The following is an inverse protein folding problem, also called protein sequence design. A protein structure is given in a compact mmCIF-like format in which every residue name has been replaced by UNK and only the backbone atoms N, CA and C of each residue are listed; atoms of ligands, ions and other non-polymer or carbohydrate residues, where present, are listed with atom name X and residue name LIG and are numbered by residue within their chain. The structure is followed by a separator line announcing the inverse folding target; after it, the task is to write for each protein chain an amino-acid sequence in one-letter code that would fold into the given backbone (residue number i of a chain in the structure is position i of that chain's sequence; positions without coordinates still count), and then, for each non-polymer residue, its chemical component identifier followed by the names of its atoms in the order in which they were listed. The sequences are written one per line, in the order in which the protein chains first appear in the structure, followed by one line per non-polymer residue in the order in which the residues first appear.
data_IF_179832804765
#
_entry.id   IF_179832804765
#
_cell.length_a   1.000
_cell.length_b   1.000
_cell.length_c   1.000
_cell.angle_alpha   90.00
_cell.angle_beta   90.00
_cell.angle_gamma   90.00
#
_symmetry.space_group_name_H-M   'P 1'
#
loop_
_entity.id
_entity.type
_entity.pdbx_description
1 polymer ?
#
# COMPACT_ATOMS: atom_id res chain seq x y z
N UNK A 1 -10.76 11.57 -38.31
CA UNK A 1 -9.08 11.34 -37.34
C UNK A 1 -9.47 11.20 -35.82
N UNK A 2 -9.76 12.13 -35.28
CA UNK A 2 -10.26 12.20 -33.67
C UNK A 2 -11.25 11.25 -33.17
N UNK A 3 -12.53 11.16 -34.03
CA UNK A 3 -13.15 10.06 -33.47
C UNK A 3 -13.06 8.46 -33.68
N UNK A 4 -11.92 8.51 -34.75
CA UNK A 4 -11.20 6.80 -34.32
C UNK A 4 -10.11 6.94 -33.34
N UNK A 5 -9.33 8.17 -33.11
CA UNK A 5 -8.28 7.94 -32.13
C UNK A 5 -9.31 7.93 -30.69
N UNK A 6 -10.28 8.16 -30.71
CA UNK A 6 -11.34 7.82 -29.33
C UNK A 6 -12.10 6.57 -29.32
N UNK A 7 -12.58 6.30 -30.13
CA UNK A 7 -12.98 5.08 -30.31
C UNK A 7 -11.70 3.78 -29.83
N UNK A 8 -10.67 3.97 -30.38
CA UNK A 8 -9.06 3.08 -30.28
C UNK A 8 -9.07 3.25 -28.87
N UNK A 9 -9.09 4.54 -28.15
CA UNK A 9 -8.92 4.98 -26.95
C UNK A 9 -9.80 3.71 -25.65
N UNK A 10 -10.94 3.91 -26.60
CA UNK A 10 -11.95 3.50 -25.58
C UNK A 10 -12.10 2.19 -25.66
N UNK A 11 -12.06 1.22 -26.52
CA UNK A 11 -11.98 0.02 -26.71
C UNK A 11 -10.61 -0.88 -25.94
N UNK A 12 -9.56 0.13 -25.57
CA UNK A 12 -8.32 -0.42 -24.61
C UNK A 12 -8.28 0.59 -23.35
N UNK A 13 -9.62 0.99 -23.08
CA UNK A 13 -9.44 1.73 -21.84
C UNK A 13 -9.13 0.66 -20.78
N UNK A 14 -9.57 -0.56 -20.37
CA UNK A 14 -9.71 -1.85 -19.31
C UNK A 14 -8.11 -2.00 -18.98
N UNK A 15 -7.21 -2.21 -20.70
CA UNK A 15 -5.92 -2.83 -20.52
C UNK A 15 -5.36 -1.26 -20.16
N UNK A 16 -5.37 0.17 -20.21
CA UNK A 16 -4.61 1.28 -20.15
C UNK A 16 -4.80 1.22 -18.19
N UNK A 17 -6.28 0.93 -17.96
CA UNK A 17 -6.19 1.23 -16.30
C UNK A 17 -5.60 -0.30 -15.59
N UNK A 18 -5.55 -1.12 -16.61
CA UNK A 18 -4.84 -2.27 -16.14
C UNK A 18 -3.37 -2.09 -15.73
N UNK A 19 -2.62 -1.89 -17.00
CA UNK A 19 -1.13 -0.83 -16.98
C UNK A 19 -0.83 0.21 -15.92
N UNK A 20 -1.43 0.90 -16.06
CA UNK A 20 -1.62 2.24 -14.91
C UNK A 20 -1.23 1.37 -13.14
N UNK A 21 -2.76 0.56 -13.06
CA UNK A 21 -2.51 -0.54 -11.77
C UNK A 21 -1.12 -0.94 -11.42
N UNK A 22 -0.61 -1.59 -12.82
CA UNK A 22 0.75 -2.40 -12.49
C UNK A 22 1.68 -1.55 -12.28
N UNK A 23 1.90 -0.63 -12.85
CA UNK A 23 3.10 0.31 -12.72
C UNK A 23 2.71 1.19 -11.40
N UNK A 24 1.59 1.56 -10.77
CA UNK A 24 1.89 1.73 -9.36
C UNK A 24 1.96 0.84 -8.52
N UNK A 25 1.60 -0.06 -8.52
CA UNK A 25 2.08 -1.36 -7.66
C UNK A 25 3.93 -1.90 -7.79
N UNK A 26 4.36 -1.69 -8.94
CA UNK A 26 5.59 -1.73 -9.03
C UNK A 26 6.65 -0.86 -8.60
N UNK A 27 6.58 0.34 -8.94
CA UNK A 27 7.71 1.12 -8.55
C UNK A 27 7.81 1.05 -7.42
N UNK A 28 7.09 0.91 -6.17
CA UNK A 28 7.48 0.53 -4.88
C UNK A 28 8.67 -0.66 -4.72
N UNK A 29 8.76 -1.43 -4.96
CA UNK A 29 9.54 -2.36 -5.22
C UNK A 29 11.16 -1.86 -6.03
N UNK A 30 10.86 -1.08 -6.83
CA UNK A 30 12.03 -0.19 -7.33
C UNK A 30 13.08 0.29 -6.78
N UNK A 31 12.50 1.27 -5.99
CA UNK A 31 13.13 1.88 -4.84
C UNK A 31 14.49 1.27 -4.49
N UNK A 32 14.07 0.52 -3.36
CA UNK A 32 15.05 0.35 -2.62
C UNK A 32 16.13 -0.74 -3.20
N UNK A 33 15.69 -0.89 -4.56
CA UNK A 33 16.67 -1.98 -5.47
C UNK A 33 17.47 -1.19 -5.89
N UNK A 34 17.15 0.36 -6.49
CA UNK A 34 17.66 1.27 -6.99
C UNK A 34 18.72 1.80 -6.34
N UNK A 35 17.98 2.09 -4.89
CA UNK A 35 19.35 2.36 -3.77
C UNK A 35 19.98 1.22 -3.53
N UNK A 36 20.08 0.27 -3.56
CA UNK A 36 20.70 -0.74 -2.94
C UNK A 36 22.47 -0.46 -4.43
N UNK A 37 21.78 -0.35 -6.02
CA UNK A 37 22.94 0.18 -6.69
C UNK A 37 22.79 1.61 -7.15
N UNK A 38 22.74 2.08 -5.89
CA UNK A 38 23.62 3.59 -6.14
C UNK A 38 22.75 4.51 -6.90
N UNK A 39 21.64 4.40 -7.48
CA UNK A 39 21.06 5.46 -7.98
C UNK A 39 19.85 5.94 -7.62
N UNK A 40 20.14 7.12 -6.90
CA UNK A 40 19.91 7.88 -5.43
C UNK A 40 18.33 8.56 -6.57
N UNK A 41 18.95 9.30 -7.38
CA UNK A 41 17.81 9.73 -8.18
C UNK A 41 16.49 9.16 -8.25
N UNK A 42 16.72 7.89 -8.71
CA UNK A 42 15.48 6.99 -9.66
C UNK A 42 14.57 6.95 -8.03
N UNK A 43 15.66 6.14 -7.27
CA UNK A 43 14.72 6.04 -5.63
C UNK A 43 14.29 7.36 -4.99
N UNK A 44 14.68 8.39 -4.92
CA UNK A 44 14.42 9.63 -4.18
C UNK A 44 13.30 9.99 -4.85
N UNK A 45 13.36 9.94 -6.30
CA UNK A 45 11.81 10.16 -6.96
C UNK A 45 10.38 9.29 -7.03
N UNK A 46 10.87 8.00 -6.55
CA UNK A 46 9.90 6.83 -6.37
C UNK A 46 9.39 7.45 -4.94
N UNK A 47 10.29 7.59 -4.20
CA UNK A 47 9.91 7.43 -2.34
C UNK A 47 9.42 8.69 -2.45
N UNK A 48 9.53 10.03 -3.05
CA UNK A 48 8.89 11.66 -3.06
C UNK A 48 7.44 10.88 -3.62
N UNK A 49 7.22 10.34 -4.75
CA UNK A 49 5.71 10.13 -5.34
C UNK A 49 4.64 9.58 -4.47
N UNK A 50 5.21 8.62 -3.68
CA UNK A 50 4.68 7.65 -2.92
C UNK A 50 4.17 8.37 -1.41
N UNK A 51 5.28 9.18 -1.17
CA UNK A 51 5.06 10.05 0.13
C UNK A 51 3.56 10.65 -0.05
N UNK A 52 3.00 11.28 -1.04
CA UNK A 52 2.05 11.38 -0.36
C UNK A 52 -0.22 10.41 -0.68
N UNK A 53 1.16 9.54 -0.78
CA UNK A 53 0.25 8.16 -0.53
C UNK A 53 0.02 7.21 0.36
N UNK A 54 1.47 7.48 1.24
CA UNK A 54 2.20 6.96 2.39
C UNK A 54 2.56 7.32 3.30
N UNK A 55 2.78 7.00 4.68
CA UNK A 55 4.05 7.90 5.13
C UNK A 55 5.47 7.27 5.48
N UNK A 56 5.02 6.23 4.75
CA UNK A 56 6.29 5.38 4.61
C UNK A 56 7.11 5.73 5.71
N UNK A 57 6.46 4.99 7.20
CA UNK A 57 7.46 4.70 8.64
C UNK A 57 7.97 3.25 8.33
N UNK A 58 8.97 3.43 8.55
CA UNK A 58 10.10 2.00 8.08
C UNK A 58 9.74 1.17 9.14
N UNK A 59 9.16 1.20 10.07
CA UNK A 59 8.63 -0.22 10.89
C UNK A 59 7.61 -0.93 10.96
N UNK A 60 6.87 -0.16 9.75
CA UNK A 60 5.73 -0.72 9.10
C UNK A 60 5.70 -1.15 7.99
N UNK A 61 7.18 -1.05 7.11
CA UNK A 61 7.19 -1.58 5.82
C UNK A 61 8.46 -2.66 6.30
N UNK A 62 8.28 -3.82 4.78
CA UNK A 62 9.66 -4.51 4.89
C UNK A 62 10.32 -3.92 3.66
N UNK A 63 11.56 -4.10 4.12
CA UNK A 63 12.86 -4.17 3.69
C UNK A 63 13.37 -4.89 2.57
N UNK A 64 14.34 -4.10 1.36
CA UNK A 64 14.96 -5.13 0.69
C UNK A 64 16.12 -4.34 0.52
N UNK A 65 17.26 -5.80 0.78
CA UNK A 65 18.60 -4.77 0.76
C UNK A 65 19.52 -3.95 1.46
N UNK A 66 18.37 -4.10 2.70
CA UNK A 66 18.30 -3.01 3.95
C UNK A 66 17.47 -1.59 3.65
N UNK A 67 17.24 -1.12 2.71
CA UNK A 67 16.14 -0.30 2.51
C UNK A 67 14.94 -0.62 2.58
N UNK A 68 13.95 0.13 2.67
CA UNK A 68 12.41 -0.08 3.04
C UNK A 68 11.70 0.12 1.79
N UNK A 69 10.80 -0.74 1.62
CA UNK A 69 9.95 -0.25 0.49
C UNK A 69 9.34 1.32 0.65
N UNK A 70 8.79 1.50 -0.94
CA UNK A 70 8.36 2.79 -0.82
C UNK A 70 7.29 2.93 -0.60
N UNK A 71 6.38 2.10 -0.05
CA UNK A 71 5.06 1.75 0.73
C UNK A 71 5.24 1.07 1.94
N UNK A 72 4.27 1.09 3.15
CA UNK A 72 4.20 0.27 4.16
C UNK A 72 3.62 -1.24 3.96
N UNK A 73 3.70 -1.99 4.63
CA UNK A 73 3.04 -3.22 4.09
C UNK A 73 1.47 -3.60 3.53
N UNK A 74 0.66 -2.35 4.84
CA UNK A 74 -0.45 -2.21 4.17
C UNK A 74 -0.93 -1.93 3.01
N UNK A 75 -0.19 -0.74 2.19
CA UNK A 75 -0.31 -0.32 0.98
C UNK A 75 -0.13 -0.63 0.09
N UNK A 76 1.14 -1.63 0.34
CA UNK A 76 1.33 -2.66 -0.57
C UNK A 76 0.64 -3.67 -1.07
N UNK A 77 -0.08 -3.91 -0.07
CA UNK A 77 -0.85 -5.59 0.12
C UNK A 77 -2.04 -4.84 -0.42
N UNK A 78 -2.55 -3.41 -0.31
CA UNK A 78 -3.48 -2.62 -0.91
C UNK A 78 -4.12 -2.54 -2.77
N UNK A 79 -2.87 -2.04 -2.50
CA UNK A 79 -2.49 -2.03 -4.19
C UNK A 79 -2.43 -3.60 -4.65
N UNK A 80 -1.43 -4.50 -3.96
CA UNK A 80 -1.64 -5.40 -4.79
C UNK A 80 -3.23 -6.58 -5.07
N UNK A 81 -3.89 -6.17 -3.71
CA UNK A 81 -5.42 -6.56 -3.82
C UNK A 81 -5.98 -5.97 -5.06
N UNK A 82 -5.98 -4.60 -5.35
CA UNK A 82 -6.58 -4.12 -6.49
C UNK A 82 -5.91 -4.79 -7.79
N UNK A 83 -4.86 -4.45 -7.84
CA UNK A 83 -3.85 -5.36 -9.40
C UNK A 83 -4.96 -6.39 -8.95
N UNK A 84 -4.57 -7.88 -8.32
CA UNK A 84 -5.44 -9.07 -8.72
C UNK A 84 -7.05 -8.98 -9.15
N UNK A 85 -7.67 -7.79 -8.51
CA UNK A 85 -8.58 -7.56 -9.02
C UNK A 85 -9.35 -7.31 -10.30
N UNK A 86 -8.26 -6.34 -11.07
CA UNK A 86 -8.14 -6.09 -12.38
C UNK A 86 -7.91 -7.93 -13.31
N UNK A 87 -7.40 -8.74 -13.08
CA UNK A 87 -7.70 -10.18 -13.26
C UNK A 87 -8.77 -10.42 -13.16
N UNK A 88 -9.40 -10.55 -11.84
CA UNK A 88 -10.71 -11.57 -11.34
C UNK A 88 -11.62 -10.59 -12.67
N UNK A 89 -11.70 -9.53 -12.27
CA UNK A 89 -13.12 -8.88 -13.19
C UNK A 89 -13.12 -9.19 -14.70
N UNK A 90 -11.74 -9.07 -14.80
CA UNK A 90 -11.56 -9.63 -16.73
C UNK A 90 -11.82 -11.02 -17.01
N UNK A 91 -11.26 -11.76 -16.00
CA UNK A 91 -11.40 -12.94 -16.14
C UNK A 91 -12.57 -13.42 -16.04
N UNK A 92 -13.24 -13.33 -14.97
CA UNK A 92 -14.35 -13.92 -14.18
C UNK A 92 -15.98 -13.16 -14.62
N UNK A 93 -15.68 -12.18 -15.41
CA UNK A 93 -16.68 -11.17 -15.64
C UNK A 93 -17.87 -11.18 -14.54
N UNK A 94 -17.59 -10.72 -13.02
CA UNK A 94 -17.88 -10.45 -11.79
C UNK A 94 -18.52 -9.13 -12.08
N UNK A 95 -19.61 -8.48 -11.55
CA UNK A 95 -20.10 -7.49 -11.27
C UNK A 95 -19.78 -6.68 -10.05
N UNK A 96 -19.14 -6.01 -9.35
CA UNK A 96 -19.43 -5.63 -7.87
C UNK A 96 -20.58 -4.36 -7.40
N UNK A 97 -21.55 -4.81 -6.59
CA UNK A 97 -22.01 -4.19 -6.16
C UNK A 97 -22.09 -2.91 -5.36
N UNK A 98 -22.02 -1.78 -4.62
CA UNK A 98 -21.12 -1.36 -4.20
C UNK A 98 -21.80 -1.13 -2.70
N UNK A 99 -23.00 -2.56 -2.59
CA UNK A 99 -23.72 -2.54 -1.18
C UNK A 99 -22.85 -3.86 -0.70
N UNK A 100 -22.04 -4.54 -1.52
CA UNK A 100 -21.07 -5.16 -1.22
C UNK A 100 -19.51 -5.17 -0.48
N UNK A 101 -19.40 -3.95 -0.87
CA UNK A 101 -18.26 -2.52 -0.51
C UNK A 101 -17.98 -2.60 1.08
N UNK A 102 -18.71 -2.56 2.32
CA UNK A 102 -18.79 -2.57 3.56
C UNK A 102 -18.29 -3.63 4.16
N UNK A 103 -18.52 -5.22 3.74
CA UNK A 103 -17.68 -6.28 3.81
C UNK A 103 -16.07 -6.04 4.04
N UNK A 104 -15.55 -5.64 2.96
CA UNK A 104 -14.14 -5.40 2.49
C UNK A 104 -13.39 -3.64 3.09
N UNK A 105 -14.13 -3.31 3.08
CA UNK A 105 -14.17 -2.17 4.30
C UNK A 105 -13.96 -2.23 5.53
N UNK A 106 -14.44 -3.02 6.39
CA UNK A 106 -15.12 -3.05 7.75
C UNK A 106 -13.86 -3.81 8.45
N UNK A 107 -13.02 -4.84 7.88
CA UNK A 107 -11.65 -5.16 8.82
C UNK A 107 -10.41 -4.19 8.96
N UNK A 108 -10.44 -3.48 7.61
CA UNK A 108 -9.06 -2.43 7.62
C UNK A 108 -10.06 -1.15 8.40
N UNK A 109 -10.82 -1.08 8.21
CA UNK A 109 -11.22 0.22 9.03
C UNK A 109 -11.46 -0.06 10.81
N UNK A 110 -11.51 -1.65 11.16
CA UNK A 110 -11.26 -1.88 12.15
C UNK A 110 -10.00 -1.98 12.78
N UNK A 111 -9.08 -2.16 11.98
CA UNK A 111 -7.51 -2.49 11.80
C UNK A 111 -6.94 -0.86 12.51
N UNK A 112 -7.41 -0.64 11.08
CA UNK A 112 -6.94 0.76 10.89
C UNK A 112 -7.38 1.72 11.59
N UNK A 113 -8.21 2.04 11.54
CA UNK A 113 -9.40 3.44 12.62
C UNK A 113 -8.67 3.23 14.40
N UNK A 114 -8.32 1.69 14.69
CA UNK A 114 -7.93 1.69 16.32
C UNK A 114 -6.71 1.96 16.64
N UNK A 115 -5.76 1.50 15.35
CA UNK A 115 -4.21 1.97 15.08
C UNK A 115 -4.49 3.33 14.88
N UNK A 116 -5.57 4.48 14.32
CA UNK A 116 -5.02 5.43 14.40
C UNK A 116 -5.61 6.51 15.53
N UNK A 117 -6.29 5.69 15.81
CA UNK A 117 -7.20 6.02 17.43
C UNK A 117 -6.30 6.05 18.50
N UNK A 118 -5.69 4.71 18.78
CA UNK A 118 -4.22 4.64 19.44
C UNK A 118 -3.25 5.58 19.45
N UNK A 119 -3.00 6.21 18.10
CA UNK A 119 -1.79 7.08 17.51
C UNK A 119 -2.08 8.30 17.87
N UNK A 120 -3.42 8.48 17.81
CA UNK A 120 -3.95 9.90 18.30
C UNK A 120 -4.13 10.22 19.79
N UNK A 121 -4.58 9.17 20.64
CA UNK A 121 -4.54 9.12 21.98
C UNK A 121 -3.17 8.72 22.83
N UNK A 122 -2.44 7.83 21.89
CA UNK A 122 -0.91 7.59 22.63
C UNK A 122 0.13 9.00 22.38
N UNK A 123 -0.59 10.06 21.70
CA UNK A 123 0.39 10.83 21.60
C UNK A 123 -0.21 12.15 22.98
N UNK A 124 -1.16 11.80 23.65
CA UNK A 124 -1.60 12.45 24.69
C UNK A 124 -0.92 11.93 26.47
N UNK A 125 -1.07 10.44 26.09
CA UNK A 125 -0.71 9.55 27.57
C UNK A 125 0.82 8.75 27.11
N UNK A 126 1.73 8.83 26.15
CA UNK A 126 2.69 8.69 25.82
C UNK A 126 2.92 7.08 25.46
N UNK A 127 1.68 6.28 25.84
CA UNK A 127 1.58 5.19 25.13
C UNK A 127 0.77 4.66 24.27
N UNK A 128 1.14 3.82 23.11
CA UNK A 128 -0.10 3.39 22.23
C UNK A 128 -0.48 2.06 22.73
N UNK A 129 -1.99 2.19 23.05
CA UNK A 129 -2.25 0.60 23.63
C UNK A 129 -3.29 -0.23 22.29
N UNK A 130 -2.54 -0.07 21.10
CA UNK A 130 -2.82 -0.67 19.86
C UNK A 130 -1.81 -0.46 19.01
N UNK A 131 -0.82 -1.72 18.36
CA UNK A 131 -0.19 -1.75 17.05
C UNK A 131 -0.51 -2.72 16.40
N UNK A 132 -0.82 -3.06 14.89
CA UNK A 132 -0.81 -3.93 14.16
C UNK A 132 0.09 -4.66 13.93
N UNK A 133 0.68 -5.64 13.49
CA UNK A 133 1.23 -6.96 12.52
C UNK A 133 1.85 -6.19 11.57
N UNK A 134 2.70 -6.74 10.85
CA UNK A 134 2.79 -6.30 9.29
C UNK A 134 1.75 -7.30 8.71
N UNK A 135 1.49 -8.99 9.06
CA UNK A 135 0.79 -9.52 8.60
C UNK A 135 -0.94 -8.89 8.80
N UNK A 136 -0.91 -8.29 10.12
CA UNK A 136 -2.19 -8.22 10.40
C UNK A 136 -2.48 -6.88 9.07
N UNK A 137 -1.92 -6.09 8.87
CA UNK A 137 -1.81 -5.00 7.92
C UNK A 137 -1.79 -5.67 6.64
N UNK A 138 -1.46 -6.66 6.03
CA UNK A 138 -0.97 -7.19 5.14
C UNK A 138 -2.62 -7.59 4.56
N UNK A 139 -2.86 -8.33 5.23
CA UNK A 139 -4.24 -9.18 5.03
C UNK A 139 -5.41 -8.07 5.00
N UNK A 140 -5.63 -7.31 5.97
CA UNK A 140 -6.69 -6.37 5.98
C UNK A 140 -6.49 -5.31 5.10
N UNK A 141 -5.37 -5.10 4.60
CA UNK A 141 -4.87 -4.20 3.47
C UNK A 141 -5.56 -4.95 1.94
N UNK A 142 -4.89 -6.19 1.72
CA UNK A 142 -5.44 -6.87 1.15
C UNK A 142 -6.98 -7.16 0.70
N UNK A 143 -7.58 -7.74 1.57
CA UNK A 143 -9.41 -7.69 1.50
C UNK A 143 -9.54 -6.17 1.05
N UNK A 144 -9.52 -5.42 1.70
CA UNK A 144 -9.68 -3.64 1.15
C UNK A 144 -9.29 -4.06 0.16
N UNK A 145 -8.45 -3.64 -0.62
CA UNK A 145 -7.86 -3.63 -1.99
C UNK A 145 -8.36 -4.70 -2.90
N UNK A 146 -9.09 -5.77 -2.42
CA UNK A 146 -9.65 -6.16 -3.44
C UNK A 146 -10.75 -6.39 -3.76
N UNK A 147 -11.69 -5.60 -2.50
CA UNK A 147 -13.19 -4.77 -2.69
C UNK A 147 -12.94 -3.44 -3.42
N UNK A 148 -12.13 -3.16 -3.13
CA UNK A 148 -12.35 -1.51 -4.03
C UNK A 148 -11.50 -2.02 -5.34
N UNK A 149 -10.68 -2.88 -5.41
CA UNK A 149 -10.31 -3.43 -6.81
C UNK A 149 -11.34 -3.48 -7.87
N UNK A 150 -12.04 -4.04 -6.92
CA UNK A 150 -13.16 -5.21 -7.89
C UNK A 150 -14.77 -4.39 -8.32
N UNK A 151 -14.47 -2.94 -7.40
CA UNK A 151 -15.69 -1.73 -7.73
C UNK A 151 -14.90 -1.47 -8.67
N UNK A 152 -13.93 -0.84 -8.60
CA UNK A 152 -13.28 0.38 -9.78
C UNK A 152 -13.11 -0.54 -10.97
N UNK A 153 -12.81 -2.16 -10.77
CA UNK A 153 -12.19 -2.37 -12.12
C UNK A 153 -13.55 -2.47 -13.03
N UNK A 154 -15.03 -3.43 -12.37
CA UNK A 154 -16.12 -3.19 -12.58
C UNK A 154 -16.73 -2.21 -13.51
N UNK A 155 -16.10 -0.85 -12.96
CA UNK A 155 -17.05 0.02 -13.76
C UNK A 155 -15.73 0.82 -14.37
N UNK A 156 -14.98 0.94 -14.98
CA UNK A 156 -14.05 0.48 -16.09
C UNK A 156 -14.02 -0.30 -16.93
N UNK A 157 -14.86 -1.51 -16.70
CA UNK A 157 -14.30 -2.67 -17.74
C UNK A 157 -16.16 -2.24 -18.11
N UNK A 158 -16.92 -1.58 -17.45
CA UNK A 158 -18.52 -1.15 -18.26
C UNK A 158 -17.93 -0.20 -19.27
N UNK A 159 -17.33 0.78 -18.66
CA UNK A 159 -17.28 1.65 -19.59
C UNK A 159 -16.26 1.54 -21.33
N UNK A 160 -15.80 0.33 -21.42
CA UNK A 160 -14.79 -0.01 -22.08
C UNK A 160 -15.75 -0.95 -22.80
N UNK A 161 -17.34 -0.94 -22.85
CA UNK A 161 -18.32 -1.87 -23.72
C UNK A 161 -17.78 -3.35 -23.43
N UNK A 162 -16.80 -4.05 -22.68
CA UNK A 162 -16.29 -5.16 -22.84
C UNK A 162 -17.54 -6.54 -22.50
N UNK A 163 -18.31 -6.42 -23.00
CA UNK A 163 -19.76 -7.56 -23.02
C UNK A 163 -20.00 -7.14 -21.19
N UNK A 164 -21.16 -8.39 -21.01
CA UNK A 164 -21.73 -8.04 -19.71
C UNK A 164 -21.48 -8.29 -18.45
N UNK A 165 -20.89 -8.21 -17.07
CA UNK A 165 -20.74 -8.46 -16.19
C UNK A 165 -22.04 -8.87 -15.30
N UNK A 166 -21.87 -10.21 -14.62
CA UNK A 166 -22.87 -10.40 -13.77
C UNK A 166 -22.50 -10.61 -12.28
N UNK A 167 -23.82 -9.38 -11.28
CA UNK A 167 -23.86 -9.70 -10.04
C UNK A 167 -23.64 -10.76 -8.92
N UNK A 168 -22.95 -10.99 -8.25
CA UNK A 168 -23.08 -12.30 -7.17
C UNK A 168 -21.94 -12.21 -6.50
N UNK A 169 -22.72 -11.56 -5.12
CA UNK A 169 -22.03 -11.85 -3.83
C UNK A 169 -21.16 -12.69 -3.52
N UNK A 170 -21.75 -14.10 -4.22
CA UNK A 170 -21.30 -15.52 -3.96
C UNK A 170 -20.15 -15.86 -4.65
N UNK A 171 -20.19 -15.11 -5.73
CA UNK A 171 -18.79 -15.32 -6.80
C UNK A 171 -17.79 -14.03 -6.47
N UNK A 172 -18.09 -12.69 -5.72
CA UNK A 172 -17.36 -12.06 -5.12
C UNK A 172 -16.56 -12.44 -4.00
N UNK A 173 -17.14 -13.36 -3.29
CA UNK A 173 -16.62 -13.70 -1.75
C UNK A 173 -15.67 -14.46 -2.07
N UNK A 174 -15.99 -15.98 -3.24
CA UNK A 174 -15.21 -17.08 -3.49
C UNK A 174 -13.81 -16.74 -4.12
N UNK A 175 -14.18 -15.62 -5.22
CA UNK A 175 -12.67 -15.02 -5.90
C UNK A 175 -12.03 -13.94 -5.10
N UNK A 176 -12.72 -13.46 -4.17
CA UNK A 176 -11.80 -12.59 -3.41
C UNK A 176 -11.18 -13.57 -2.10
N UNK A 177 -11.56 -14.57 -1.50
CA UNK A 177 -10.99 -15.10 -0.44
C UNK A 177 -9.88 -16.44 -1.04
N UNK A 178 -10.42 -16.84 -2.53
CA UNK A 178 -8.63 -17.29 -3.13
C UNK A 178 -7.87 -16.38 -3.51
N UNK A 179 -8.11 -15.26 -3.85
CA UNK A 179 -7.01 -14.12 -4.22
C UNK A 179 -6.38 -13.93 -3.16
N UNK A 180 -7.02 -13.37 -2.02
CA UNK A 180 -6.17 -13.48 -0.45
C UNK A 180 -5.61 -14.49 0.07
N UNK A 181 -5.85 -15.90 0.01
CA UNK A 181 -5.10 -16.62 -0.34
C UNK A 181 -3.94 -16.77 -1.17
N UNK A 182 -3.93 -16.61 -2.17
CA UNK A 182 -2.88 -16.24 -3.15
C UNK A 182 -1.48 -15.12 -2.79
N UNK A 183 -2.45 -13.41 -2.11
CA UNK A 183 -2.00 -12.75 -1.81
C UNK A 183 -1.18 -13.01 -0.50
N UNK A 184 -1.75 -13.98 0.29
CA UNK A 184 -1.28 -14.39 1.86
C UNK A 184 0.94 -15.23 1.26
N UNK A 185 0.25 -16.16 -0.16
CA UNK A 185 1.28 -17.07 -0.71
C UNK A 185 2.56 -16.08 -0.92
N UNK A 186 2.08 -14.73 -1.51
CA UNK A 186 2.92 -13.68 -1.94
C UNK A 186 3.54 -13.27 -0.76
N UNK A 187 2.81 -12.80 0.27
CA UNK A 187 3.13 -12.18 1.72
C UNK A 187 4.69 -13.13 1.92
N UNK A 188 4.63 -14.70 2.00
CA UNK A 188 5.49 -15.26 2.34
C UNK A 188 6.58 -15.11 1.51
N UNK A 189 6.47 -15.00 0.51
CA UNK A 189 7.68 -14.96 -0.62
C UNK A 189 8.20 -13.61 -0.20
N UNK A 190 7.58 -12.30 0.28
CA UNK A 190 7.90 -11.49 0.39
C UNK A 190 9.10 -11.36 1.50
N UNK A 191 8.52 -12.05 2.77
CA UNK A 191 9.08 -12.08 4.04
C UNK A 191 10.59 -12.76 4.16
N UNK A 192 10.15 -13.87 3.20
CA UNK A 192 11.44 -14.66 2.99
C UNK A 192 12.69 -13.26 2.12
N UNK A 193 12.20 -12.99 0.95
CA UNK A 193 13.11 -12.45 0.57
C UNK A 193 13.64 -10.95 1.20
N UNK A 194 12.90 -10.44 2.10
CA UNK A 194 13.14 -9.50 3.19
C UNK A 194 14.36 -10.39 3.88
N UNK A 195 13.73 -11.33 4.67
CA UNK A 195 14.88 -11.81 5.15
C UNK A 195 16.00 -12.49 5.03
N UNK A 196 16.29 -12.84 3.55
CA UNK A 196 17.59 -12.73 2.87
C UNK A 196 18.22 -11.75 2.45
N UNK A 197 18.06 -10.50 2.01
CA UNK A 197 18.42 -9.59 1.26
C UNK A 197 18.89 -8.22 2.39
N UNK A 198 18.18 -8.25 3.09
CA UNK A 198 19.25 -7.46 4.81
C UNK A 198 19.68 -8.36 6.12
N UNK A 199 20.31 -7.03 6.64
CA UNK A 199 21.07 -7.41 7.48
C UNK A 199 20.79 -6.67 9.01
N UNK A 200 20.16 -5.81 8.79
CA UNK A 200 19.94 -4.70 9.80
C UNK A 200 18.46 -4.58 9.95
N UNK A 201 17.95 -5.05 8.87
CA UNK A 201 16.10 -4.36 9.13
C UNK A 201 15.62 -6.12 8.99
N UNK A 202 16.13 -7.18 9.76
CA UNK A 202 15.65 -8.57 9.38
C UNK A 202 14.10 -8.41 10.12
N UNK A 203 13.15 -9.34 9.21
CA UNK A 203 11.81 -9.98 9.77
C UNK A 203 11.98 -10.61 11.39
N UNK A 204 10.78 -10.47 11.82
CA UNK A 204 11.35 -11.02 13.48
C UNK A 204 10.74 -12.46 13.40
N UNK A 205 9.89 -13.25 12.69
CA UNK A 205 10.44 -14.62 11.80
C UNK A 205 9.23 -14.71 10.70
N UNK A 206 8.95 -15.87 10.24
CA UNK A 206 8.35 -16.47 9.16
C UNK A 206 7.18 -15.65 8.70
N UNK A 207 6.32 -15.10 9.40
CA UNK A 207 5.37 -14.02 8.86
C UNK A 207 5.68 -12.66 9.73
N UNK A 208 6.19 -12.30 10.28
CA UNK A 208 6.98 -10.92 11.40
C UNK A 208 5.41 -10.60 11.82
N UNK A 209 5.45 -11.58 13.03
CA UNK A 209 4.42 -11.21 13.66
C UNK A 209 4.70 -10.42 15.08
N UNK A 210 5.62 -9.80 15.01
CA UNK A 210 6.13 -8.59 15.94
C UNK A 210 5.92 -7.08 15.92
N UNK A 211 5.03 -6.96 16.80
CA UNK A 211 4.34 -5.33 17.09
C UNK A 211 5.97 -4.51 16.68
N UNK A 212 6.11 -3.43 15.98
CA UNK A 212 7.76 -2.83 16.07
C UNK A 212 7.70 -1.15 16.27
N UNK A 213 6.39 -0.68 16.85
CA UNK A 213 5.86 0.72 17.56
C UNK A 213 7.29 1.27 18.14
N UNK A 214 8.44 1.91 17.79
CA UNK A 214 9.23 2.71 18.58
C UNK A 214 8.55 3.07 19.71
N UNK A 215 9.78 2.90 21.03
CA UNK A 215 8.85 3.57 22.60
C UNK A 215 9.36 4.81 22.73
N UNK A 216 10.49 5.22 22.04
CA UNK A 216 10.42 6.67 21.82
C UNK A 216 9.48 7.42 20.29
N UNK A 217 8.99 8.16 21.20
CA UNK A 217 7.85 8.96 20.15
C UNK A 217 8.66 9.74 18.97
N UNK A 218 9.53 9.89 19.08
CA UNK A 218 10.61 10.98 18.01
C UNK A 218 10.99 9.83 17.37
N UNK A 219 11.56 8.76 17.50
CA UNK A 219 11.19 7.59 16.35
C UNK A 219 10.03 6.95 15.59
N UNK A 220 8.53 7.10 16.17
CA UNK A 220 7.81 6.70 15.70
C UNK A 220 7.74 7.64 14.42
N UNK A 221 8.00 8.62 14.32
CA UNK A 221 7.77 9.68 12.68
C UNK A 221 8.76 9.81 11.94
N UNK A 222 10.18 8.93 12.65
CA UNK A 222 11.25 8.67 11.14
C UNK A 222 10.31 7.65 10.19
N UNK A 223 10.33 8.80 8.96
CA UNK A 223 9.68 7.71 7.56
C UNK A 223 10.76 6.77 7.11
N UNK A 224 12.36 7.20 6.76
CA UNK A 224 13.06 6.03 6.54
C UNK A 224 14.74 6.18 7.31
N UNK A 225 14.94 5.26 7.76
CA UNK A 225 16.32 5.05 8.76
C UNK A 225 17.59 4.67 7.57
N UNK A 226 17.36 4.27 6.64
CA UNK A 226 18.33 3.74 5.70
C UNK A 226 17.88 4.44 4.02
N UNK A 227 18.47 5.24 3.57
CA UNK A 227 18.58 5.79 2.15
C UNK A 227 19.47 7.09 1.93
N UNK A 228 19.04 7.93 1.02
CA UNK A 228 19.90 8.66 0.30
C UNK A 228 20.01 10.52 1.25
N UNK A 229 18.54 10.29 1.85
CA UNK A 229 18.61 11.04 2.45
C UNK A 229 18.51 11.12 4.07
N UNK A 230 18.36 12.08 4.58
CA UNK A 230 18.63 11.65 6.41
C UNK A 230 17.26 11.54 6.83
N UNK A 231 17.57 10.64 7.73
CA UNK A 231 16.41 10.27 8.41
C UNK A 231 15.59 11.69 9.52
N UNK A 232 14.35 11.97 8.22
CA UNK A 232 13.85 13.15 9.00
C UNK A 232 12.45 13.20 9.89
N UNK A 233 11.87 13.98 10.88
CA UNK A 233 11.50 14.11 11.76
C UNK A 233 10.39 15.18 11.62
N UNK A 234 9.21 14.94 12.04
CA UNK A 234 8.33 16.52 11.74
C UNK A 234 8.72 17.59 13.06
N UNK A 235 9.07 18.91 11.85
CA UNK A 235 9.68 20.03 12.96
C UNK A 235 9.22 20.47 14.17
N UNK A 236 9.65 20.31 15.01
CA UNK A 236 9.11 20.32 16.60
C UNK A 236 7.90 21.83 16.54
N UNK A 237 6.54 20.99 16.67
CA UNK A 237 5.14 21.52 16.68
C UNK A 237 5.19 22.94 17.95
N UNK A 238 5.68 22.62 19.07
CA UNK A 238 6.01 23.10 20.44
C UNK A 238 6.94 24.14 20.65
N UNK A 239 7.13 24.65 19.33
CA UNK A 239 8.76 25.81 19.12
C UNK A 239 8.67 26.98 18.90
N UNK A 240 6.65 27.35 18.84
CA UNK A 240 6.28 28.21 18.40
C UNK A 240 6.00 28.78 16.53
N UNK A 241 6.29 27.92 15.83
CA UNK A 241 6.20 27.67 14.45
C UNK A 241 5.06 27.98 13.61
N UNK A 242 4.87 28.93 13.07
CA UNK A 242 3.55 28.53 11.65
C UNK A 242 2.82 27.34 11.51
N UNK A 243 1.60 26.86 11.11
CA UNK A 243 0.76 25.74 10.39
C UNK A 243 1.20 25.69 9.54
N UNK A 244 2.15 26.30 8.66
CA UNK A 244 3.04 26.56 7.26
C UNK A 244 4.23 25.62 7.33
N UNK A 245 4.71 25.20 8.55
CA UNK A 245 5.66 24.16 8.49
C UNK A 245 5.59 22.50 8.75
N UNK A 246 4.41 22.71 8.67
CA UNK A 246 3.72 21.20 8.27
C UNK A 246 3.94 20.97 6.66
N UNK A 247 4.27 21.97 6.46
CA UNK A 247 4.67 21.31 4.86
C UNK A 247 6.04 20.24 4.59
N UNK A 248 6.08 18.76 4.95
CA UNK A 248 7.70 18.87 4.06
C UNK A 248 8.17 19.63 3.41
N UNK A 249 9.81 19.58 3.64
CA UNK A 249 10.50 20.28 2.85
C UNK A 249 11.14 19.34 1.40
N UNK A 250 11.50 19.65 0.37
CA UNK A 250 12.17 18.47 -0.61
C UNK A 250 13.19 18.30 -0.30
N UNK A 251 13.97 18.95 1.15
CA UNK A 251 15.40 19.26 1.41
C UNK A 251 15.18 17.99 2.68
N UNK A 252 14.32 17.73 3.02
CA UNK A 252 14.22 16.66 4.44
C UNK A 252 13.86 15.21 3.55
N UNK A 253 13.84 14.48 4.07
CA UNK A 253 13.08 13.11 3.29
C UNK A 253 11.92 13.21 2.83
N UNK A 254 11.59 13.86 1.80
CA UNK A 254 10.27 14.52 1.02
C UNK A 254 8.93 15.22 1.99
#
# INVERSE_FOLDING_TARGET
MILKMLEDFQKNLFKYFQILVATIFILPFIAPIAEALGIHFVADTIYFLYSFSCHQLHWRSAHLFDHQLAWCIRDTFTWGGILASTFIVKRYKIKMNWLYLPIFVIPIALDGGIQTIATVFGFVEGESFYTSTNLLRAMTGAWFGLGVGMFLSSMVYELDAVGQLKDSLRSTLKFSSISLAGLFGVYLVLVQIWGLTTTNFKPANALDLAVRTPANIEERWVRQLNGSCEPDHPKDITSGNSLTEVVFSPADCF
#
